data_IF_683152925781
#
_entry.id   IF_683152925781
#
_cell.length_a   1.000
_cell.length_b   1.000
_cell.length_c   1.000
_cell.angle_alpha   90.00
_cell.angle_beta   90.00
_cell.angle_gamma   90.00
#
_symmetry.space_group_name_H-M   'P 1'
#
loop_
_entity.id
_entity.type
_entity.pdbx_description
1 polymer ?
#
# COMPACT_ATOMS: atom_id res chain seq x y z
N UNK A 1 -19.85 -21.08 2.38
CA UNK A 1 -18.72 -20.07 3.21
C UNK A 1 -18.89 -18.48 2.16
N UNK A 2 -18.34 -19.13 1.30
CA UNK A 2 -17.74 -17.41 0.18
C UNK A 2 -19.30 -16.66 0.54
N UNK A 3 -20.16 -17.18 -0.37
CA UNK A 3 -21.71 -16.52 -0.65
C UNK A 3 -22.24 -15.55 0.63
N UNK A 4 -21.54 -16.56 1.63
CA UNK A 4 -22.44 -15.77 2.78
C UNK A 4 -21.31 -14.81 2.92
N UNK A 5 -19.92 -14.83 3.21
CA UNK A 5 -19.10 -13.45 3.13
C UNK A 5 -19.53 -12.39 2.55
N UNK A 6 -19.81 -12.31 1.24
CA UNK A 6 -20.33 -11.44 0.27
C UNK A 6 -21.57 -10.75 0.25
N UNK A 7 -22.59 -11.81 0.80
CA UNK A 7 -23.68 -10.85 1.40
C UNK A 7 -23.84 -10.58 2.53
N UNK A 8 -22.55 -10.41 3.25
CA UNK A 8 -22.78 -9.63 4.82
C UNK A 8 -21.77 -7.98 3.80
N UNK A 9 -20.76 -8.74 3.22
CA UNK A 9 -20.20 -7.27 2.83
C UNK A 9 -21.41 -6.57 1.88
N UNK A 10 -22.06 -7.16 1.08
CA UNK A 10 -23.19 -6.42 0.47
C UNK A 10 -24.21 -5.59 1.39
N UNK A 11 -24.79 -5.99 2.12
CA UNK A 11 -25.64 -5.96 3.65
C UNK A 11 -24.28 -4.58 4.25
N UNK A 12 -23.33 -4.71 4.71
CA UNK A 12 -22.34 -3.40 5.53
C UNK A 12 -21.93 -2.22 4.34
N UNK A 13 -22.02 -2.62 3.01
CA UNK A 13 -21.72 -1.61 1.84
C UNK A 13 -23.05 -0.62 1.99
N UNK A 14 -24.74 -1.29 1.96
CA UNK A 14 -25.76 -0.75 2.01
C UNK A 14 -25.69 0.49 3.23
N UNK A 15 -25.42 0.14 4.46
CA UNK A 15 -25.31 1.00 5.50
C UNK A 15 -24.49 1.88 5.37
N UNK A 16 -23.52 1.69 4.59
CA UNK A 16 -22.13 3.04 4.82
C UNK A 16 -22.35 4.18 3.48
N UNK A 17 -23.28 4.49 3.07
CA UNK A 17 -23.58 5.09 1.88
C UNK A 17 -22.72 5.01 1.00
N UNK A 18 -21.82 3.95 0.90
CA UNK A 18 -20.97 3.54 -0.26
C UNK A 18 -21.93 3.43 -1.41
N UNK A 19 -23.07 3.20 -1.56
CA UNK A 19 -23.47 2.89 -2.50
C UNK A 19 -24.71 3.83 -3.00
N UNK A 20 -24.38 3.92 -4.48
CA UNK A 20 -25.87 4.52 -5.04
C UNK A 20 -26.68 3.45 -5.62
N UNK A 21 -28.37 3.76 -5.94
CA UNK A 21 -29.29 2.70 -6.03
C UNK A 21 -28.87 1.45 -6.73
N UNK A 22 -28.52 0.90 -5.83
CA UNK A 22 -28.25 -1.22 -6.71
C UNK A 22 -26.77 -1.37 -7.14
N UNK A 23 -25.93 -0.33 -6.76
CA UNK A 23 -24.56 -0.19 -6.56
C UNK A 23 -23.65 -1.20 -5.62
N UNK A 24 -24.15 -1.73 -4.89
CA UNK A 24 -23.88 -2.30 -3.75
C UNK A 24 -23.38 -4.14 -3.71
N UNK A 25 -24.26 -5.05 -4.23
CA UNK A 25 -24.18 -5.88 -4.87
C UNK A 25 -23.10 -6.24 -5.87
N UNK A 26 -22.89 -5.18 -7.02
CA UNK A 26 -22.21 -5.28 -7.69
C UNK A 26 -20.75 -4.88 -7.58
N UNK A 27 -20.45 -3.87 -6.19
CA UNK A 27 -18.70 -3.85 -5.79
C UNK A 27 -18.43 -4.96 -5.12
N UNK A 28 -19.59 -5.51 -4.10
CA UNK A 28 -19.49 -6.64 -3.55
C UNK A 28 -19.07 -8.06 -4.65
N UNK A 29 -19.47 -8.25 -5.56
CA UNK A 29 -19.37 -9.08 -6.78
C UNK A 29 -17.53 -8.92 -6.70
N UNK A 30 -17.30 -7.37 -7.86
CA UNK A 30 -16.11 -7.20 -7.75
C UNK A 30 -15.22 -7.48 -7.00
N UNK A 31 -15.39 -7.11 -5.65
CA UNK A 31 -14.44 -7.08 -4.62
C UNK A 31 -14.44 -8.57 -4.51
N UNK A 32 -15.42 -9.73 -4.40
CA UNK A 32 -15.08 -11.08 -4.67
C UNK A 32 -13.95 -11.66 -5.74
N UNK A 33 -14.84 -10.96 -6.97
CA UNK A 33 -13.92 -11.46 -8.11
C UNK A 33 -12.60 -11.24 -8.14
N UNK A 34 -11.75 -10.00 -7.34
CA UNK A 34 -10.51 -9.82 -7.01
C UNK A 34 -9.94 -11.02 -6.27
N UNK A 35 -10.26 -11.23 -5.47
CA UNK A 35 -9.60 -11.79 -4.25
C UNK A 35 -8.62 -13.21 -4.54
N UNK A 36 -8.49 -13.69 -6.12
CA UNK A 36 -7.94 -14.77 -6.51
C UNK A 36 -6.51 -13.67 -6.66
N UNK A 37 -6.86 -12.52 -7.42
CA UNK A 37 -5.59 -11.63 -7.84
C UNK A 37 -5.16 -11.22 -6.41
N UNK A 38 -5.89 -10.80 -5.58
CA UNK A 38 -5.35 -10.20 -4.36
C UNK A 38 -4.07 -11.45 -3.40
N UNK A 39 -5.02 -12.87 -4.02
CA UNK A 39 -4.28 -13.84 -3.22
C UNK A 39 -2.87 -14.01 -3.94
N UNK A 40 -2.91 -13.60 -4.80
CA UNK A 40 -1.35 -13.98 -6.08
C UNK A 40 -0.52 -13.21 -5.71
N UNK A 41 -1.02 -11.75 -5.55
CA UNK A 41 0.00 -10.93 -5.28
C UNK A 41 0.44 -11.21 -3.97
N UNK A 42 -0.07 -11.23 -2.76
CA UNK A 42 0.18 -11.89 -1.51
C UNK A 42 1.02 -12.61 -1.01
N UNK A 43 0.92 -13.83 -2.38
CA UNK A 43 1.92 -14.73 -2.38
C UNK A 43 3.37 -14.31 -2.82
N UNK A 44 3.53 -13.48 -3.84
CA UNK A 44 4.89 -12.33 -4.41
C UNK A 44 5.07 -12.26 -3.46
N UNK A 45 4.57 -11.25 -2.54
CA UNK A 45 4.74 -10.59 -1.41
C UNK A 45 5.03 -11.77 -0.02
N UNK A 46 4.98 -12.57 0.08
CA UNK A 46 5.79 -13.17 0.63
C UNK A 46 6.82 -14.04 0.19
N UNK A 47 7.11 -14.44 -0.87
CA UNK A 47 8.52 -14.47 -1.57
C UNK A 47 9.24 -13.33 -1.68
N UNK A 48 8.73 -11.89 -1.71
CA UNK A 48 9.93 -11.11 -1.67
C UNK A 48 10.16 -11.06 0.29
N UNK A 49 9.54 -10.97 1.14
CA UNK A 49 9.91 -10.81 2.48
C UNK A 49 10.98 -11.70 2.38
N UNK A 50 10.57 -13.41 2.56
CA UNK A 50 11.68 -14.14 2.56
C UNK A 50 13.09 -14.14 1.55
N UNK A 51 13.08 -13.73 0.67
CA UNK A 51 14.09 -12.97 -0.13
C UNK A 51 15.02 -12.20 0.39
N UNK A 52 13.63 -10.90 0.64
CA UNK A 52 14.35 -9.49 1.25
C UNK A 52 15.00 -9.62 2.38
N UNK A 53 14.82 -10.16 3.41
CA UNK A 53 15.39 -10.34 4.89
C UNK A 53 16.10 -12.01 5.31
N UNK A 54 17.54 -11.83 5.46
CA UNK A 54 18.35 -12.84 5.51
C UNK A 54 17.89 -13.74 6.59
N UNK A 55 17.18 -12.80 7.60
CA UNK A 55 16.61 -13.52 8.94
C UNK A 55 14.87 -14.05 9.37
N UNK A 56 14.73 -14.10 7.81
CA UNK A 56 13.32 -14.68 7.47
C UNK A 56 13.58 -16.21 7.31
N UNK A 57 13.20 -17.26 7.99
CA UNK A 57 13.32 -18.54 8.13
C UNK A 57 12.31 -19.81 7.28
N UNK A 58 11.19 -18.80 7.25
CA UNK A 58 9.79 -19.50 6.41
C UNK A 58 8.90 -18.82 6.19
N UNK A 59 7.83 -19.02 5.00
CA UNK A 59 6.85 -18.01 4.56
C UNK A 59 5.82 -18.18 5.78
N UNK A 60 5.35 -19.30 6.46
CA UNK A 60 4.83 -19.02 7.65
C UNK A 60 5.24 -18.10 8.81
N UNK A 61 6.41 -17.91 9.15
CA UNK A 61 6.77 -16.91 9.96
C UNK A 61 6.50 -15.23 9.32
N UNK A 62 6.65 -15.26 8.30
CA UNK A 62 6.42 -14.10 7.52
C UNK A 62 5.24 -13.84 7.54
N UNK A 63 3.96 -14.92 7.37
CA UNK A 63 2.50 -14.39 6.99
C UNK A 63 1.92 -14.93 8.83
N UNK A 64 2.94 -14.89 9.94
CA UNK A 64 2.44 -15.15 11.11
C UNK A 64 3.15 -13.61 12.12
N UNK A 65 3.88 -13.42 11.73
CA UNK A 65 4.82 -12.28 12.85
C UNK A 65 5.62 -11.21 11.90
N UNK A 66 5.67 -11.00 10.90
CA UNK A 66 6.21 -9.84 9.98
C UNK A 66 5.21 -8.71 10.21
N UNK A 67 5.00 -7.35 10.95
CA UNK A 67 4.12 -6.62 10.97
C UNK A 67 4.32 -5.86 9.33
N UNK A 68 5.27 -5.77 8.66
CA UNK A 68 5.16 -4.95 7.31
C UNK A 68 4.26 -6.03 6.76
N UNK A 69 4.57 -7.37 6.44
CA UNK A 69 3.49 -8.07 5.74
C UNK A 69 1.83 -7.86 5.96
N UNK A 70 2.06 -7.92 7.45
CA UNK A 70 0.05 -7.81 8.05
C UNK A 70 -0.31 -6.49 7.15
N UNK A 71 0.80 -5.20 7.18
CA UNK A 71 0.44 -3.99 6.69
C UNK A 71 0.39 -3.89 5.37
N UNK A 72 0.77 -4.54 4.39
CA UNK A 72 0.55 -4.54 3.04
C UNK A 72 -0.52 -5.86 2.94
N UNK A 73 -0.78 -6.95 3.88
CA UNK A 73 -1.85 -7.15 2.92
C UNK A 73 -3.14 -6.62 3.52
N UNK A 74 -3.34 -6.00 4.51
CA UNK A 74 -4.27 -5.04 4.92
C UNK A 74 -4.29 -4.21 3.45
N UNK A 75 -3.70 -3.68 3.37
CA UNK A 75 -3.68 -2.54 2.37
C UNK A 75 -4.00 -3.13 1.26
N UNK A 76 -3.58 -4.74 0.80
CA UNK A 76 -4.21 -5.20 -0.89
C UNK A 76 -5.62 -5.19 -0.85
N UNK A 77 -6.43 -5.55 0.53
CA UNK A 77 -7.87 -5.58 0.87
C UNK A 77 -8.32 -3.98 0.41
N UNK A 78 -8.01 -3.54 1.36
CA UNK A 78 -8.35 -1.58 1.52
C UNK A 78 -8.38 -1.19 -0.07
N UNK A 79 -7.10 -1.37 -0.74
CA UNK A 79 -6.52 -0.37 -1.92
C UNK A 79 -7.87 -1.24 -2.91
N UNK A 80 -8.18 -2.26 -3.03
CA UNK A 80 -9.36 -3.22 -3.67
C UNK A 80 -10.93 -2.30 -4.20
N UNK A 81 -10.66 -2.10 -2.29
CA UNK A 81 -12.16 -1.34 -1.75
C UNK A 81 -12.49 0.14 -2.36
N UNK A 82 -11.25 0.92 -2.19
CA UNK A 82 -10.84 2.18 -2.60
C UNK A 82 -10.72 2.16 -4.13
N UNK A 83 -10.55 1.58 -4.59
CA UNK A 83 -10.58 1.28 -6.36
C UNK A 83 -12.03 1.27 -6.58
N UNK A 84 -13.35 0.36 -6.04
CA UNK A 84 -14.21 0.72 -5.86
C UNK A 84 -15.27 1.68 -5.70
N UNK A 85 -14.39 2.74 -4.98
CA UNK A 85 -14.80 4.01 -4.83
C UNK A 85 -15.74 3.80 -3.41
N UNK A 86 -15.05 2.81 -2.77
CA UNK A 86 -15.96 2.87 -1.16
C UNK A 86 -15.47 3.93 -0.33
N UNK A 87 -16.70 4.73 -0.12
CA UNK A 87 -16.03 6.00 1.32
C UNK A 87 -15.59 5.13 2.49
N UNK A 88 -14.83 5.72 3.24
CA UNK A 88 -14.50 5.45 4.62
C UNK A 88 -13.77 3.81 5.27
N UNK A 89 -14.58 2.85 4.49
CA UNK A 89 -14.07 1.34 4.88
C UNK A 89 -12.15 1.48 4.30
N UNK A 90 -11.66 2.00 3.36
CA UNK A 90 -10.80 1.61 2.98
C UNK A 90 -9.70 2.24 3.92
N UNK A 91 -9.86 3.60 4.33
CA UNK A 91 -9.48 4.27 5.33
C UNK A 91 -9.32 3.46 6.83
N UNK A 92 -10.44 3.50 7.22
CA UNK A 92 -10.85 2.86 8.61
C UNK A 92 -9.66 1.61 8.64
N UNK A 93 -9.48 0.43 7.48
CA UNK A 93 -8.75 -0.99 7.25
C UNK A 93 -7.10 -0.23 7.87
N UNK A 94 -6.86 0.88 6.66
CA UNK A 94 -5.24 1.24 6.64
C UNK A 94 -5.25 2.06 8.17
N UNK A 95 -6.03 1.89 8.77
CA UNK A 95 -5.32 3.59 10.06
C UNK A 95 -5.56 2.11 11.05
N UNK A 96 -6.56 0.81 11.19
CA UNK A 96 -6.04 -0.32 11.98
C UNK A 96 -5.53 -0.96 11.64
N UNK A 97 -4.59 -1.37 10.62
CA UNK A 97 -3.22 -1.71 10.15
C UNK A 97 -2.31 -1.13 10.75
N UNK A 98 -2.28 0.50 10.67
CA UNK A 98 -1.20 1.42 11.01
C UNK A 98 -0.71 1.36 12.52
N UNK A 99 -2.09 1.34 13.37
CA UNK A 99 -1.93 0.69 14.65
C UNK A 99 -1.81 -0.71 15.73
N UNK A 100 -1.64 -1.62 14.55
CA UNK A 100 -0.75 -3.12 14.52
C UNK A 100 0.46 -2.60 14.24
N UNK A 101 1.27 -2.55 13.33
CA UNK A 101 2.51 -2.82 12.67
C UNK A 101 2.88 -1.50 12.62
N UNK A 102 2.71 0.14 13.36
CA UNK A 102 3.28 1.14 12.75
C UNK A 102 3.25 1.72 11.66
N UNK A 103 2.86 0.74 9.97
CA UNK A 103 2.96 0.83 8.99
C UNK A 103 1.47 1.82 8.43
N UNK A 104 1.83 3.23 8.20
CA UNK A 104 0.92 4.25 7.67
C UNK A 104 0.75 4.04 6.26
N UNK A 105 0.01 3.19 5.67
CA UNK A 105 0.12 3.08 4.14
C UNK A 105 -1.40 3.59 3.55
N UNK A 106 -1.47 4.64 2.68
CA UNK A 106 -3.16 5.08 2.43
C UNK A 106 -3.38 4.08 1.62
N UNK A 107 -4.92 3.65 1.29
CA UNK A 107 -5.75 2.79 0.09
C UNK A 107 -5.68 3.02 -0.84
N UNK A 108 -5.33 4.40 -1.44
CA UNK A 108 -4.83 5.21 -2.65
C UNK A 108 -3.67 4.96 -2.96
N UNK A 109 -2.52 4.54 -2.35
CA UNK A 109 -1.13 4.18 -3.04
C UNK A 109 -0.98 2.85 -3.68
N UNK A 110 -0.61 2.82 -4.99
CA UNK A 110 -0.16 1.55 -5.75
C UNK A 110 1.47 0.97 -5.68
N UNK A 111 1.00 0.37 -5.09
CA UNK A 111 2.33 -0.64 -4.90
C UNK A 111 2.60 -1.78 -5.22
N UNK A 112 3.53 -2.26 -6.24
CA UNK A 112 4.03 -3.71 -6.92
C UNK A 112 4.86 -4.22 -6.27
N UNK A 113 4.72 -4.97 -5.40
CA UNK A 113 5.52 -5.71 -4.56
C UNK A 113 6.32 -4.40 -3.39
N UNK A 114 6.33 -4.01 -2.37
CA UNK A 114 7.15 -3.20 -1.53
C UNK A 114 6.16 -2.96 0.17
N UNK A 115 7.63 -2.52 0.75
CA UNK A 115 7.33 -2.72 2.34
C UNK A 115 7.46 -1.04 2.59
N UNK A 116 7.25 -0.60 3.61
CA UNK A 116 7.41 1.03 4.04
C UNK A 116 6.51 1.57 5.13
N UNK A 117 6.91 2.76 5.86
CA UNK A 117 6.16 2.65 7.10
C UNK A 117 5.58 3.94 6.70
N UNK A 118 5.53 5.52 5.84
CA UNK A 118 4.55 6.31 5.73
C UNK A 118 4.34 6.51 4.28
N UNK A 119 3.36 5.89 3.07
CA UNK A 119 3.08 5.78 2.31
C UNK A 119 1.72 6.49 1.81
N UNK A 120 1.88 7.95 1.07
CA UNK A 120 0.94 9.07 0.80
C UNK A 120 -0.04 8.12 -0.49
N UNK A 121 -1.32 8.87 -0.51
CA UNK A 121 -2.64 8.13 -1.43
C UNK A 121 -1.90 8.14 -3.02
N UNK A 122 -1.33 9.22 -3.35
CA UNK A 122 -0.65 9.24 -4.44
C UNK A 122 1.11 8.98 -4.80
N UNK A 123 1.32 7.60 -3.78
CA UNK A 123 2.33 7.15 -4.00
C UNK A 123 2.07 5.99 -5.09
N UNK A 124 3.61 6.00 -5.95
CA UNK A 124 3.81 4.90 -6.75
C UNK A 124 4.72 4.21 -6.59
N UNK A 125 4.34 2.76 -6.16
CA UNK A 125 5.94 2.15 -5.87
C UNK A 125 5.89 0.66 -6.93
N UNK A 126 7.15 0.91 -7.60
CA UNK A 126 7.39 -0.50 -8.44
C UNK A 126 7.65 -1.22 -7.97
N UNK A 127 8.33 -2.46 -8.71
CA UNK A 127 8.59 -4.04 -8.38
C UNK A 127 10.09 -4.22 -7.52
N UNK A 128 10.06 -4.65 -6.98
CA UNK A 128 11.20 -5.03 -5.78
C UNK A 128 11.65 -3.73 -4.88
N UNK A 129 10.75 -3.21 -4.74
CA UNK A 129 11.36 -1.97 -3.93
C UNK A 129 11.21 -2.11 -2.48
N UNK A 130 12.69 -1.92 -1.40
CA UNK A 130 12.63 -2.22 -0.22
C UNK A 130 12.89 -1.53 0.74
N UNK A 131 12.45 -1.01 1.56
CA UNK A 131 11.21 0.55 2.51
C UNK A 131 11.79 -0.08 3.67
N UNK A 132 12.78 0.04 4.29
CA UNK A 132 12.81 0.05 6.09
C UNK A 132 12.10 1.08 6.46
N UNK A 133 12.60 0.75 8.06
CA UNK A 133 11.70 1.35 8.93
C UNK A 133 11.81 3.16 9.19
N UNK A 134 10.88 3.83 9.57
CA UNK A 134 10.96 5.25 9.72
C UNK A 134 10.80 6.26 8.71
N UNK A 135 10.83 5.64 6.92
CA UNK A 135 10.92 6.42 5.54
C UNK A 135 9.41 6.58 5.48
N UNK A 136 9.59 7.88 4.49
CA UNK A 136 8.43 8.61 4.59
C UNK A 136 8.24 8.98 3.33
N UNK A 137 7.27 8.83 2.30
CA UNK A 137 6.65 9.23 0.97
C UNK A 137 6.10 9.99 0.84
N UNK A 138 5.92 10.86 0.80
CA UNK A 138 5.16 12.10 1.57
C UNK A 138 4.83 13.58 0.01
N UNK A 139 4.03 14.90 0.82
CA UNK A 139 3.86 15.64 0.16
C UNK A 139 4.76 16.71 0.39
N UNK A 140 5.38 17.76 -0.54
CA UNK A 140 6.18 18.98 -0.21
C UNK A 140 4.48 19.76 0.60
N UNK A 141 3.59 20.04 -0.21
CA UNK A 141 2.40 20.97 0.45
C UNK A 141 1.21 20.12 0.81
N UNK A 142 0.66 20.72 1.66
CA UNK A 142 -0.60 20.27 1.97
C UNK A 142 -1.83 20.88 1.59
N UNK A 143 -2.05 21.65 0.78
CA UNK A 143 -3.33 22.12 0.38
C UNK A 143 -4.62 21.30 -0.33
N UNK A 144 -5.74 21.36 0.75
CA UNK A 144 -6.77 20.54 0.26
C UNK A 144 -7.31 20.63 -1.35
N UNK A 145 -6.99 21.89 -1.77
CA UNK A 145 -7.19 21.61 -3.39
C UNK A 145 -6.59 20.84 -3.80
N UNK A 146 -5.66 20.67 -3.52
CA UNK A 146 -4.80 18.70 -3.89
C UNK A 146 -5.15 17.91 -3.70
N UNK A 147 -5.95 17.38 -3.33
CA UNK A 147 -6.64 15.96 -2.52
C UNK A 147 -7.13 15.58 -3.81
N UNK A 148 -7.01 14.07 -4.29
CA UNK A 148 -6.95 13.21 -5.11
C UNK A 148 -5.88 13.59 -6.25
N UNK A 149 -4.64 15.06 -6.17
CA UNK A 149 -4.05 15.01 -7.07
C UNK A 149 -2.50 14.44 -7.31
N UNK A 150 -1.63 13.86 -8.19
CA UNK A 150 -0.03 13.66 -7.81
C UNK A 150 0.03 14.51 -6.83
N UNK A 151 0.82 13.96 -5.74
CA UNK A 151 1.70 14.61 -5.24
C UNK A 151 2.89 14.69 -3.65
N UNK A 152 2.79 12.68 -4.11
CA UNK A 152 3.66 11.96 -2.99
C UNK A 152 4.46 11.46 -4.95
N UNK A 153 5.88 10.83 -3.91
CA UNK A 153 6.89 10.79 -4.91
C UNK A 153 6.43 9.27 -5.67
N UNK A 154 7.08 9.09 -7.12
CA UNK A 154 7.18 7.37 -7.28
C UNK A 154 8.52 6.53 -7.31
N UNK A 155 8.72 5.82 -7.09
CA UNK A 155 9.58 5.04 -6.28
C UNK A 155 9.76 3.59 -7.41
N UNK A 156 10.33 3.94 -8.67
CA UNK A 156 11.36 2.81 -9.72
C UNK A 156 11.41 1.50 -9.21
N UNK A 157 11.58 0.94 -10.26
CA UNK A 157 12.26 -0.90 -9.54
C UNK A 157 13.68 -1.01 -9.15
N UNK A 158 13.31 -1.85 -8.51
CA UNK A 158 14.59 -2.38 -7.93
C UNK A 158 15.58 -1.19 -6.83
N UNK A 159 14.18 -0.43 -5.91
CA UNK A 159 15.08 0.72 -4.96
C UNK A 159 15.28 0.12 -3.87
N UNK A 160 16.01 0.31 -3.01
CA UNK A 160 16.70 0.50 -1.55
C UNK A 160 16.55 1.79 -0.68
N UNK A 161 15.67 1.75 0.06
CA UNK A 161 15.40 3.29 0.80
C UNK A 161 15.61 2.61 2.47
N UNK A 162 16.60 3.37 2.45
CA UNK A 162 17.27 2.59 4.20
C UNK A 162 16.48 3.71 5.26
N UNK A 163 16.30 3.23 6.34
CA UNK A 163 15.68 3.82 7.61
C UNK A 163 16.05 5.36 7.63
N UNK A 164 14.77 5.96 8.08
CA UNK A 164 14.50 7.50 8.24
C UNK A 164 14.59 8.49 7.41
N UNK A 165 14.74 8.00 5.50
CA UNK A 165 14.57 8.79 4.90
C UNK A 165 12.98 9.07 4.85
N UNK A 166 13.41 10.64 3.96
CA UNK A 166 12.10 11.04 3.87
C UNK A 166 12.50 11.92 2.40
N UNK A 167 10.88 11.00 1.40
CA UNK A 167 11.04 11.76 0.14
C UNK A 167 9.84 12.07 -0.19
N UNK A 168 9.81 13.56 -0.66
CA UNK A 168 8.66 14.29 -0.68
C UNK A 168 8.42 15.08 -2.23
N UNK A 169 7.32 14.85 -2.66
CA UNK A 169 6.57 15.68 -4.07
C UNK A 169 6.45 14.83 -5.04
N UNK A 170 5.06 15.27 -5.71
CA UNK A 170 4.67 14.60 -6.84
C UNK A 170 5.50 14.29 -7.90
N UNK A 171 6.46 15.17 -8.39
CA UNK A 171 6.93 14.95 -9.32
C UNK A 171 8.82 14.37 -9.00
N UNK A 172 8.38 14.23 -7.79
CA UNK A 172 9.89 13.42 -6.99
C UNK A 172 9.58 11.55 -7.72
N UNK A 173 10.92 11.78 -8.37
CA UNK A 173 10.73 9.91 -9.15
C UNK A 173 12.53 9.54 -8.48
N UNK A 174 12.45 8.54 -7.83
CA UNK A 174 13.54 7.65 -7.58
C UNK A 174 13.75 6.80 -8.31
N UNK A 175 14.81 6.61 -9.12
CA UNK A 175 14.74 6.07 -10.41
C UNK A 175 14.83 4.56 -10.39
N UNK A 176 15.23 3.88 -11.34
CA UNK A 176 15.45 2.17 -11.18
C UNK A 176 17.07 2.02 -10.27
N UNK A 177 16.84 1.38 -9.32
CA UNK A 177 18.01 0.67 -8.91
C UNK A 177 18.77 1.49 -8.28
N UNK A 178 18.10 2.53 -7.69
CA UNK A 178 18.89 3.16 -6.68
C UNK A 178 18.89 2.89 -5.35
N UNK A 179 19.85 3.60 -4.48
CA UNK A 179 19.83 2.84 -3.48
C UNK A 179 19.95 4.78 -2.25
N UNK A 180 19.21 4.79 -1.66
CA UNK A 180 18.68 5.78 -0.66
C UNK A 180 19.42 5.62 0.85
N UNK A 181 20.21 6.15 0.78
CA UNK A 181 20.79 5.74 2.03
C UNK A 181 20.10 6.32 3.41
N UNK A 182 20.35 6.08 4.88
CA UNK A 182 19.40 6.38 6.05
C UNK A 182 19.19 8.01 6.32
N UNK A 183 18.25 8.52 6.66
CA UNK A 183 18.08 9.54 7.07
C UNK A 183 17.71 11.01 6.07
N UNK A 184 18.44 9.90 4.73
CA UNK A 184 18.21 11.24 3.69
C UNK A 184 17.30 11.84 3.12
N UNK A 185 17.21 13.74 2.89
CA UNK A 185 15.85 14.17 2.84
C UNK A 185 15.91 14.49 1.16
N UNK A 186 14.87 14.26 0.62
CA UNK A 186 14.86 14.42 -1.04
C UNK A 186 13.51 15.37 -1.40
N UNK A 187 13.32 16.26 -1.66
CA UNK A 187 12.52 16.98 -2.85
C UNK A 187 12.67 16.97 -4.25
N UNK A 188 13.66 16.37 -4.98
CA UNK A 188 14.19 16.47 -6.12
C UNK A 188 14.36 14.90 -6.37
N UNK A 189 13.88 14.44 -7.72
CA UNK A 189 14.40 13.22 -8.75
C UNK A 189 15.50 12.98 -8.37
N UNK A 190 15.90 11.58 -8.53
CA UNK A 190 17.32 10.90 -8.33
C UNK A 190 17.12 9.85 -9.60
N UNK A 191 18.99 10.15 -10.80
CA UNK A 191 18.34 9.04 -11.49
C UNK A 191 18.99 7.86 -11.21
N UNK A 192 18.26 6.73 -12.59
CA UNK A 192 18.40 5.34 -12.42
C UNK A 192 19.94 5.24 -11.62
N UNK A 193 20.36 3.72 -11.24
CA UNK A 193 21.69 3.42 -10.83
C UNK A 193 22.33 4.13 -9.74
N UNK A 194 21.71 4.92 -8.87
CA UNK A 194 22.81 6.45 -8.07
C UNK A 194 22.49 5.40 -6.86
#
# INVERSE_FOLDING_TARGET
MLNQLQLNLEMMLEKTKACKKGDCKKNADLFFDALPSIYNDLLLDIDAFVDGDPAAHSAFEVVRAYPGFYALFIHRVAHQLHKLKIPLIPRILAEHAHSQSGVDIHPGATIDHGTGVVIGETTIIGDHVKIYQGVTLGAISIDKKMAGTKRHPTVENNVVIYSGATILGGETVIGEGCVIGGNVWLTKSVPAGT
#
